data_IF_817366083297
#
_entry.id   IF_817366083297
#
_cell.length_a   1.000
_cell.length_b   1.000
_cell.length_c   1.000
_cell.angle_alpha   90.00
_cell.angle_beta   90.00
_cell.angle_gamma   90.00
#
_symmetry.space_group_name_H-M   'P 1'
#
loop_
_entity.id
_entity.type
_entity.pdbx_description
1 polymer ?
#
# COMPACT_ATOMS: atom_id res chain seq x y z
N UNK A 1 16.83 -12.81 -13.80
CA UNK A 1 15.58 -13.41 -12.98
C UNK A 1 15.67 -12.86 -11.51
N UNK A 2 14.72 -12.09 -11.42
CA UNK A 2 15.18 -11.94 -9.90
C UNK A 2 13.69 -13.15 -9.09
N UNK A 3 14.19 -13.50 -8.03
CA UNK A 3 13.48 -14.11 -7.62
C UNK A 3 12.28 -13.84 -7.12
N UNK A 4 11.20 -14.46 -6.96
CA UNK A 4 9.78 -13.84 -6.35
C UNK A 4 9.56 -13.04 -5.15
N UNK A 5 10.66 -12.99 -3.91
CA UNK A 5 10.65 -11.92 -3.02
C UNK A 5 11.24 -10.87 -3.36
N UNK A 6 12.44 -11.30 -4.36
CA UNK A 6 12.99 -9.71 -4.39
C UNK A 6 12.36 -8.74 -5.56
N UNK A 7 11.30 -9.72 -6.70
CA UNK A 7 10.87 -9.09 -7.36
C UNK A 7 9.66 -8.15 -7.14
N UNK A 8 9.17 -8.93 -5.87
CA UNK A 8 8.00 -8.55 -5.24
C UNK A 8 8.76 -7.07 -4.12
N UNK A 9 9.78 -6.82 -3.55
CA UNK A 9 10.18 -6.16 -2.93
C UNK A 9 10.51 -4.88 -3.56
N UNK A 10 11.03 -5.12 -5.12
CA UNK A 10 11.66 -3.83 -6.23
C UNK A 10 9.66 -3.48 -7.13
N UNK A 11 9.25 -4.04 -6.92
CA UNK A 11 7.85 -3.58 -7.01
C UNK A 11 7.47 -2.89 -5.72
N UNK A 12 7.30 -3.33 -4.13
CA UNK A 12 6.60 -2.50 -3.55
C UNK A 12 7.69 -1.38 -4.08
N UNK A 13 8.74 -1.34 -3.72
CA UNK A 13 9.98 0.22 -3.93
C UNK A 13 9.43 1.10 -4.71
N UNK A 14 9.09 0.39 -6.09
CA UNK A 14 8.79 1.28 -7.15
C UNK A 14 7.38 1.50 -6.84
N UNK A 15 6.49 1.56 -6.21
CA UNK A 15 4.76 1.70 -6.00
C UNK A 15 5.13 2.59 -4.80
N UNK A 16 6.03 2.43 -3.89
CA UNK A 16 6.28 4.18 -3.02
C UNK A 16 6.74 4.86 -3.73
N UNK A 17 7.57 5.32 -4.79
CA UNK A 17 7.95 6.43 -5.62
C UNK A 17 7.06 6.97 -6.07
N UNK A 18 5.88 6.24 -7.04
CA UNK A 18 4.68 6.64 -7.70
C UNK A 18 3.87 7.19 -6.25
N UNK A 19 3.83 6.76 -5.01
CA UNK A 19 3.12 7.38 -4.69
C UNK A 19 3.55 8.62 -3.60
N UNK A 20 4.99 9.02 -3.84
CA UNK A 20 5.21 9.88 -3.26
C UNK A 20 5.58 10.88 -4.66
N UNK A 21 5.77 10.77 -5.23
CA UNK A 21 5.17 11.65 -6.55
C UNK A 21 3.97 11.47 -6.62
N UNK A 22 2.98 11.26 -6.95
CA UNK A 22 1.63 10.97 -6.74
C UNK A 22 1.23 12.40 -5.86
N UNK A 23 1.87 12.45 -4.72
CA UNK A 23 1.54 13.08 -3.30
C UNK A 23 2.03 14.70 -3.20
N UNK A 24 3.33 14.76 -3.96
CA UNK A 24 4.12 15.91 -4.41
C UNK A 24 3.15 16.69 -5.48
N UNK A 25 2.69 15.70 -6.12
CA UNK A 25 1.68 16.53 -7.46
C UNK A 25 0.80 17.13 -6.79
N UNK A 26 -0.73 16.62 -5.38
CA UNK A 26 -1.25 17.19 -5.20
C UNK A 26 -0.97 18.50 -3.97
N UNK A 27 -0.08 17.89 -3.27
CA UNK A 27 0.71 18.97 -2.15
C UNK A 27 1.08 20.54 -2.89
N UNK A 28 1.64 20.62 -4.39
CA UNK A 28 1.94 21.46 -5.52
C UNK A 28 0.72 22.22 -6.12
N UNK A 29 -0.58 21.51 -6.03
CA UNK A 29 -1.34 21.53 -6.91
C UNK A 29 -1.49 21.77 -8.25
N UNK A 30 -0.74 20.88 -8.68
CA UNK A 30 -0.35 20.10 -10.21
C UNK A 30 -1.35 19.26 -10.73
N UNK A 31 -2.31 18.35 -9.52
CA UNK A 31 -3.39 17.62 -9.87
C UNK A 31 -4.25 17.68 -8.98
N UNK A 32 -5.17 18.48 -9.98
CA UNK A 32 -6.61 18.38 -9.64
C UNK A 32 -7.29 17.61 -10.14
N UNK A 33 -8.22 16.95 -10.00
CA UNK A 33 -9.03 16.04 -10.14
C UNK A 33 -10.66 16.15 -9.64
N UNK A 34 -11.71 15.81 -10.34
CA UNK A 34 -12.76 15.73 -10.13
C UNK A 34 -13.00 14.60 -9.07
N UNK A 35 -14.28 15.34 -8.18
CA UNK A 35 -14.54 14.77 -6.98
C UNK A 35 -15.00 13.44 -7.08
N UNK A 36 -15.78 13.04 -8.28
CA UNK A 36 -16.42 11.88 -8.23
C UNK A 36 -15.28 10.72 -9.22
N UNK A 37 -14.36 11.39 -9.92
CA UNK A 37 -13.42 10.40 -10.68
C UNK A 37 -12.39 10.56 -9.54
N UNK A 38 -11.95 11.27 -8.89
CA UNK A 38 -11.40 10.90 -8.21
C UNK A 38 -11.33 9.93 -7.01
N UNK A 39 -12.29 10.09 -6.22
CA UNK A 39 -12.96 8.90 -5.93
C UNK A 39 -13.31 7.83 -6.44
N UNK A 40 -13.36 7.31 -7.29
CA UNK A 40 -13.89 6.31 -8.43
C UNK A 40 -12.04 5.15 -8.39
N UNK A 41 -11.21 6.95 -8.66
CA UNK A 41 -9.67 6.06 -8.70
C UNK A 41 -9.03 5.01 -7.16
N UNK A 42 -9.67 6.08 -6.29
CA UNK A 42 -9.42 5.76 -5.17
C UNK A 42 -9.99 4.76 -4.11
N UNK A 43 -11.20 4.27 -4.77
CA UNK A 43 -12.26 2.78 -4.82
C UNK A 43 -10.79 2.24 -4.64
N UNK A 44 -10.58 1.92 -6.48
CA UNK A 44 -9.70 0.69 -6.68
C UNK A 44 -8.60 0.39 -6.08
N UNK A 45 -7.74 1.66 -5.47
CA UNK A 45 -6.45 1.96 -4.96
C UNK A 45 -6.79 1.11 -3.26
N UNK A 46 -8.11 1.09 -2.87
CA UNK A 46 -8.40 0.52 -1.69
C UNK A 46 -8.64 -0.79 -1.80
N UNK A 47 -9.96 -1.15 -2.37
CA UNK A 47 -10.19 -2.38 -3.20
C UNK A 47 -8.18 -3.30 -3.60
N UNK A 48 -7.45 -2.88 -3.79
CA UNK A 48 -6.29 -3.66 -4.16
C UNK A 48 -5.80 -3.72 -2.59
N UNK A 49 -5.51 -2.48 -2.29
CA UNK A 49 -4.73 -2.45 -0.30
C UNK A 49 -5.44 -3.75 0.17
N UNK A 50 -6.48 -3.95 0.07
CA UNK A 50 -7.42 -4.66 1.04
C UNK A 50 -7.60 -6.46 0.16
N UNK A 51 -7.10 -6.72 -0.59
CA UNK A 51 -6.26 -7.94 -1.44
C UNK A 51 -5.28 -8.17 -0.11
N UNK A 52 -4.74 -7.40 -0.28
CA UNK A 52 -2.94 -6.97 0.22
C UNK A 52 -3.19 -7.30 1.21
N UNK A 53 -3.75 -7.00 2.35
CA UNK A 53 -4.64 -6.98 3.83
C UNK A 53 -4.85 -8.36 3.71
N UNK A 54 -4.99 -9.31 2.47
CA UNK A 54 -6.07 -10.46 2.86
C UNK A 54 -5.00 -11.81 2.81
N UNK A 55 -4.23 -11.16 1.91
CA UNK A 55 -2.89 -11.93 1.67
C UNK A 55 -2.08 -11.96 2.75
N UNK A 56 -1.60 -10.68 3.61
CA UNK A 56 -0.86 -10.70 5.14
C UNK A 56 -1.67 -11.27 5.91
N UNK A 57 -2.87 -11.82 5.80
CA UNK A 57 -3.61 -12.20 7.03
C UNK A 57 -3.86 -13.90 6.94
N UNK A 58 -3.24 -13.72 5.47
CA UNK A 58 -3.35 -15.54 5.12
C UNK A 58 -2.18 -15.64 5.41
N UNK A 59 -1.17 -15.08 5.29
CA UNK A 59 0.21 -15.54 5.24
C UNK A 59 0.43 -15.67 6.81
N UNK A 60 -0.16 -14.90 7.91
CA UNK A 60 0.18 -14.60 9.41
C UNK A 60 -0.80 -16.09 9.89
N UNK A 61 -1.45 -16.38 9.05
CA UNK A 61 -2.54 -18.17 9.71
C UNK A 61 -1.31 -18.94 9.41
N UNK A 62 -0.61 -19.26 8.02
CA UNK A 62 0.04 -19.97 8.07
C UNK A 62 1.22 -19.98 8.88
N UNK A 63 1.85 -18.61 8.99
CA UNK A 63 2.95 -18.73 10.63
C UNK A 63 2.40 -19.33 12.04
N UNK A 64 1.07 -19.43 12.29
CA UNK A 64 0.60 -19.81 13.55
C UNK A 64 -0.16 -21.09 13.48
N UNK A 65 -0.15 -21.85 12.24
CA UNK A 65 -0.47 -23.45 12.45
C UNK A 65 1.18 -23.73 12.58
N UNK A 66 1.11 -24.91 13.54
CA UNK A 66 2.32 -25.37 13.69
C UNK A 66 2.69 -26.56 12.38
N UNK A 67 2.13 -26.51 11.48
CA UNK A 67 2.46 -27.04 10.25
C UNK A 67 3.05 -28.17 9.47
N UNK A 68 4.19 -28.23 10.18
CA UNK A 68 5.41 -29.03 9.97
C UNK A 68 5.57 -30.22 11.38
N UNK A 69 5.04 -30.48 12.06
CA UNK A 69 4.82 -31.57 13.56
C UNK A 69 5.87 -30.90 14.05
N UNK A 70 5.71 -32.15 15.23
CA UNK A 70 6.51 -31.96 16.74
C UNK A 70 7.72 -32.52 16.47
N UNK A 71 8.52 -32.74 15.06
CA UNK A 71 9.94 -33.29 15.13
C UNK A 71 11.11 -32.54 14.97
N UNK A 72 11.85 -33.21 15.28
CA UNK A 72 13.57 -32.18 14.60
C UNK A 72 13.38 -31.67 13.06
N UNK A 73 12.89 -32.08 12.31
CA UNK A 73 12.62 -31.38 10.69
C UNK A 73 11.59 -30.81 10.37
N UNK A 74 10.79 -31.15 11.58
CA UNK A 74 9.08 -30.25 11.33
C UNK A 74 10.19 -28.90 11.98
N UNK A 75 10.36 -28.78 12.72
CA UNK A 75 11.08 -27.63 13.48
C UNK A 75 11.89 -26.87 12.83
N UNK A 76 13.23 -27.35 12.04
CA UNK A 76 13.73 -26.92 11.09
C UNK A 76 13.28 -26.25 10.17
N UNK A 77 11.91 -27.00 9.46
CA UNK A 77 11.37 -26.35 8.48
C UNK A 77 10.27 -25.45 8.61
N UNK A 78 9.45 -25.28 9.92
CA UNK A 78 9.05 -24.37 10.40
C UNK A 78 10.13 -23.02 10.53
N UNK A 79 11.39 -22.92 11.34
CA UNK A 79 12.35 -21.88 11.65
C UNK A 79 12.72 -21.50 10.36
N UNK A 80 12.72 -22.57 9.12
CA UNK A 80 13.52 -21.61 7.33
C UNK A 80 12.44 -21.04 7.22
N UNK A 81 10.92 -21.53 7.22
CA UNK A 81 9.35 -20.95 6.48
C UNK A 81 9.81 -19.34 7.46
N UNK A 82 9.75 -19.28 8.66
CA UNK A 82 9.78 -18.02 9.68
C UNK A 82 10.62 -17.00 9.15
N UNK A 83 11.61 -17.49 8.80
CA UNK A 83 13.09 -16.59 8.44
C UNK A 83 12.30 -16.00 7.16
N UNK A 84 11.83 -16.48 5.92
CA UNK A 84 11.66 -16.10 5.20
C UNK A 84 10.65 -15.44 4.76
N UNK A 85 9.70 -15.66 5.81
CA UNK A 85 8.04 -14.62 5.89
C UNK A 85 8.45 -13.86 6.84
N UNK A 86 8.99 -13.99 7.91
CA UNK A 86 9.63 -12.69 8.90
C UNK A 86 10.51 -13.05 9.64
N UNK A 87 12.01 -12.79 8.67
CA UNK A 87 13.16 -12.73 9.76
C UNK A 87 13.20 -12.04 10.72
N UNK A 88 13.68 -12.22 11.95
CA UNK A 88 14.27 -12.11 12.98
C UNK A 88 15.11 -10.88 13.10
N UNK A 89 15.60 -10.46 11.86
CA UNK A 89 17.09 -9.46 12.04
C UNK A 89 16.99 -8.98 10.78
N UNK A 90 17.05 -7.41 10.21
CA UNK A 90 17.30 -6.72 9.94
C UNK A 90 17.88 -6.94 7.97
N UNK A 91 18.18 -8.08 7.89
CA UNK A 91 18.80 -8.53 6.83
C UNK A 91 18.24 -8.76 5.39
N UNK A 92 16.93 -8.56 5.09
CA UNK A 92 15.80 -8.52 4.05
C UNK A 92 14.75 -7.83 4.41
N UNK A 93 13.57 -7.59 3.95
CA UNK A 93 12.01 -7.35 3.62
C UNK A 93 11.71 -8.98 3.48
N UNK A 94 10.94 -9.20 4.74
CA UNK A 94 10.24 -10.24 4.16
C UNK A 94 8.66 -10.45 3.95
N UNK A 95 8.43 -11.35 3.46
CA UNK A 95 6.92 -11.33 2.28
C UNK A 95 5.84 -10.50 3.41
N UNK A 96 5.61 -10.66 4.50
CA UNK A 96 4.75 -10.04 5.58
C UNK A 96 5.05 -8.49 5.79
N UNK A 97 6.21 -8.25 5.90
CA UNK A 97 6.45 -6.64 5.57
C UNK A 97 6.12 -6.03 4.71
N UNK A 98 6.60 -6.93 3.58
CA UNK A 98 6.38 -6.21 1.95
C UNK A 98 5.12 -5.83 1.40
N UNK A 99 4.15 -7.11 2.11
CA UNK A 99 2.93 -7.33 1.94
C UNK A 99 1.89 -6.08 2.60
N UNK A 100 2.66 -5.88 4.23
CA UNK A 100 1.79 -4.61 4.78
C UNK A 100 2.35 -3.25 3.71
N UNK A 101 3.70 -3.21 3.39
CA UNK A 101 3.89 -2.31 3.24
C UNK A 101 3.28 -1.80 1.80
N UNK A 102 3.15 -3.00 0.81
CA UNK A 102 2.55 -2.46 -0.30
C UNK A 102 1.03 -2.21 0.06
N UNK A 103 -0.04 -2.56 0.78
CA UNK A 103 -1.20 -2.40 1.52
C UNK A 103 -1.62 -0.69 1.90
N UNK A 104 -0.54 -0.31 3.00
CA UNK A 104 0.20 1.09 3.16
C UNK A 104 -0.22 2.38 1.67
N UNK A 105 0.67 1.97 1.21
CA UNK A 105 0.85 2.36 0.15
C UNK A 105 -0.15 2.97 -0.76
N UNK A 106 -0.94 1.81 -1.35
CA UNK A 106 -2.22 1.75 -2.01
C UNK A 106 -2.90 2.42 -1.31
N UNK A 107 -2.98 2.52 -0.24
CA UNK A 107 -4.34 3.26 1.01
C UNK A 107 -3.11 4.79 1.03
N UNK A 108 -2.20 5.07 0.89
CA UNK A 108 -1.54 6.35 0.75
C UNK A 108 -2.06 7.35 -0.56
N UNK A 109 -1.93 5.99 -1.56
CA UNK A 109 -2.13 7.17 -2.91
C UNK A 109 -3.84 7.21 -3.00
N UNK A 110 -4.34 6.40 -2.52
CA UNK A 110 -6.11 6.19 -2.63
C UNK A 110 -6.30 7.76 -2.07
N UNK A 111 -6.00 7.77 -0.56
CA UNK A 111 -5.72 9.30 0.45
C UNK A 111 -5.70 10.68 -0.53
N UNK A 112 -4.01 10.56 -1.67
CA UNK A 112 -3.83 11.54 -2.46
C UNK A 112 -4.88 12.31 -3.18
N UNK A 113 -6.01 11.28 -3.91
CA UNK A 113 -6.44 11.27 -4.90
C UNK A 113 -7.67 11.95 -4.30
N UNK A 114 -8.26 11.29 -3.35
CA UNK A 114 -9.26 12.38 -1.99
C UNK A 114 -8.86 13.80 -2.07
N UNK A 115 -7.54 14.10 -1.45
CA UNK A 115 -7.20 15.22 -1.09
C UNK A 115 -6.89 16.14 -2.40
N UNK A 116 -7.21 15.60 -3.41
CA UNK A 116 -6.86 16.48 -5.05
C UNK A 116 -7.88 17.11 -5.32
N UNK A 117 -9.13 16.08 -4.75
CA UNK A 117 -10.54 16.71 -5.14
C UNK A 117 -11.62 17.29 -4.26
N UNK A 118 -10.59 17.03 -2.74
CA UNK A 118 -10.95 18.33 -1.66
C UNK A 118 -10.58 19.97 -1.77
N UNK A 119 -9.19 19.51 -2.50
CA UNK A 119 -8.63 20.79 -2.56
C UNK A 119 -9.21 21.38 -4.26
N UNK A 120 -9.56 21.01 -5.30
CA UNK A 120 -11.05 21.23 -5.86
C UNK A 120 -12.16 21.92 -5.32
N UNK A 121 -12.66 21.55 -4.64
CA UNK A 121 -14.28 22.21 -4.06
C UNK A 121 -14.03 23.01 -3.14
N UNK A 122 -12.36 23.16 -2.64
CA UNK A 122 -12.71 24.48 -1.62
C UNK A 122 -12.08 25.30 -3.01
N UNK A 123 -11.24 25.29 -3.68
CA UNK A 123 -11.10 26.40 -4.46
C UNK A 123 -11.91 26.94 -5.26
N UNK A 124 -13.03 26.28 -5.71
CA UNK A 124 -14.24 26.38 -6.41
C UNK A 124 -15.29 27.63 -4.95
N UNK A 125 -15.62 26.40 -4.13
CA UNK A 125 -16.02 27.52 -3.14
C UNK A 125 -15.64 28.59 -2.85
N UNK A 126 -13.87 29.07 -2.77
CA UNK A 126 -13.30 30.39 -2.64
C UNK A 126 -13.68 31.20 -3.64
N UNK A 127 -13.30 30.74 -4.70
CA UNK A 127 -13.86 31.40 -6.52
C UNK A 127 -15.02 31.68 -6.17
N UNK A 128 -16.29 30.94 -5.69
CA UNK A 128 -17.48 31.43 -5.65
C UNK A 128 -17.69 32.30 -4.82
N UNK A 129 -17.43 32.34 -3.66
CA UNK A 129 -17.27 33.49 -2.72
C UNK A 129 -16.48 34.53 -3.09
N UNK A 130 -15.94 34.72 -3.43
CA UNK A 130 -15.15 36.10 -4.13
C UNK A 130 -15.54 36.95 -5.53
N UNK A 131 -16.56 36.28 -6.02
CA UNK A 131 -16.89 36.93 -7.37
C UNK A 131 -17.74 37.87 -7.04
N UNK A 132 -17.64 38.88 -7.48
CA UNK A 132 -18.37 40.04 -6.83
C UNK A 132 -20.34 40.20 -7.61
N UNK A 133 -20.96 39.59 -6.71
CA UNK A 133 -22.07 40.34 -7.11
C UNK A 133 -21.98 41.60 -7.90
N UNK A 134 -22.50 41.17 -9.23
CA UNK A 134 -22.85 41.96 -9.99
C UNK A 134 -24.22 42.15 -10.01
#
# INVERSE_FOLDING_TARGET
MTTGMEGLAAGASALQGQSDGLRAAVDNGQLVMDPERAEAVAKVYDEKADDFRGFYRNGQRLLTRNAYGDCFIGHDLENKFNEKVQPKQESGAGLLPILRKMEQTLRDMAQAYRDSARDMQNTDDENARNLPKV
#
